data_IF_434620646791
#
_entry.id   IF_434620646791
#
_cell.length_a   1.000
_cell.length_b   1.000
_cell.length_c   1.000
_cell.angle_alpha   90.00
_cell.angle_beta   90.00
_cell.angle_gamma   90.00
#
_symmetry.space_group_name_H-M   'P 1'
#
loop_
_entity.id
_entity.type
_entity.pdbx_description
1 polymer ?
#
# COMPACT_ATOMS: atom_id res chain seq x y z
N UNK A 1 30.09 24.65 -14.86
CA UNK A 1 29.88 24.96 -13.04
C UNK A 1 30.69 25.70 -12.61
N UNK A 2 30.46 27.12 -12.25
CA UNK A 2 31.63 27.59 -11.42
C UNK A 2 30.91 27.61 -9.80
N UNK A 3 32.21 27.65 -9.59
CA UNK A 3 31.83 27.74 -7.56
C UNK A 3 31.73 28.52 -7.21
N UNK A 4 30.67 28.67 -5.68
CA UNK A 4 30.79 30.20 -5.18
C UNK A 4 32.25 31.11 -4.89
N UNK A 5 33.61 30.42 -5.60
CA UNK A 5 34.48 31.03 -5.61
C UNK A 5 34.89 31.15 -6.99
N UNK A 6 33.92 31.39 -8.04
CA UNK A 6 34.38 31.84 -9.18
C UNK A 6 35.13 31.03 -9.98
N UNK A 7 35.65 29.90 -9.28
CA UNK A 7 36.64 28.47 -10.06
C UNK A 7 35.72 28.12 -10.91
N UNK A 8 36.12 27.31 -12.18
CA UNK A 8 35.39 26.45 -13.10
C UNK A 8 35.79 25.38 -12.79
N UNK A 9 35.03 24.42 -12.32
CA UNK A 9 34.72 22.66 -12.49
C UNK A 9 34.83 22.53 -13.54
N UNK A 10 35.90 21.20 -13.46
CA UNK A 10 35.64 19.88 -14.52
C UNK A 10 33.89 19.31 -13.98
N UNK A 11 33.44 19.30 -14.89
CA UNK A 11 32.31 18.68 -14.73
C UNK A 11 32.39 17.34 -15.90
N UNK A 12 31.37 15.97 -15.24
CA UNK A 12 30.62 15.28 -16.67
C UNK A 12 29.72 15.54 -17.55
N UNK A 13 30.13 15.71 -18.80
CA UNK A 13 29.17 15.87 -19.18
C UNK A 13 28.74 14.36 -20.35
N UNK A 14 27.95 13.33 -20.31
CA UNK A 14 27.45 12.47 -20.81
C UNK A 14 26.83 13.05 -22.49
N UNK A 15 26.99 12.18 -23.32
CA UNK A 15 26.81 12.69 -25.15
C UNK A 15 26.16 11.21 -25.49
N UNK A 16 25.45 11.50 -25.64
CA UNK A 16 24.49 10.40 -26.21
C UNK A 16 24.90 9.69 -27.73
N UNK A 17 24.87 8.59 -27.76
CA UNK A 17 25.66 7.67 -28.92
C UNK A 17 24.69 6.79 -29.42
N UNK A 18 24.09 7.15 -30.61
CA UNK A 18 23.42 6.32 -31.19
C UNK A 18 23.78 5.06 -32.26
N UNK A 19 23.39 4.25 -32.49
CA UNK A 19 23.96 3.31 -34.00
C UNK A 19 22.40 2.37 -34.15
N UNK A 20 21.94 2.71 -35.38
CA UNK A 20 21.14 1.68 -35.92
C UNK A 20 21.74 0.53 -37.06
N UNK A 21 21.76 -0.40 -36.68
CA UNK A 21 22.25 -2.01 -37.60
C UNK A 21 20.91 -1.66 -38.68
N UNK A 22 21.85 -2.39 -40.04
CA UNK A 22 20.68 -2.72 -41.31
C UNK A 22 19.66 -3.91 -40.59
N UNK A 23 18.99 -4.26 -41.30
CA UNK A 23 17.71 -5.01 -41.65
C UNK A 23 18.50 -6.62 -41.54
N UNK A 24 18.61 -7.12 -39.78
CA UNK A 24 19.12 -8.58 -39.75
C UNK A 24 18.22 -9.81 -40.09
N UNK A 25 18.61 -10.41 -41.06
CA UNK A 25 17.74 -11.41 -41.68
C UNK A 25 18.01 -12.56 -40.16
N UNK A 26 16.42 -13.45 -40.23
CA UNK A 26 16.11 -14.26 -39.42
C UNK A 26 17.07 -15.73 -39.80
N UNK A 27 17.62 -15.88 -39.23
CA UNK A 27 18.47 -17.27 -39.72
C UNK A 27 18.94 -18.12 -38.44
N UNK A 28 18.55 -19.36 -38.01
CA UNK A 28 19.29 -19.82 -36.79
C UNK A 28 20.62 -19.94 -36.72
N UNK A 29 21.08 -19.66 -35.66
CA UNK A 29 21.99 -19.26 -35.30
C UNK A 29 23.14 -17.95 -34.18
N UNK A 30 24.19 -17.63 -34.42
CA UNK A 30 24.61 -16.53 -34.11
C UNK A 30 24.60 -15.28 -34.98
N UNK A 31 24.15 -14.19 -34.75
CA UNK A 31 24.07 -12.93 -34.92
C UNK A 31 25.87 -12.54 -35.44
N UNK A 32 26.00 -12.23 -36.48
CA UNK A 32 27.15 -11.43 -36.89
C UNK A 32 27.36 -10.04 -35.61
N UNK A 33 28.52 -9.97 -35.04
CA UNK A 33 28.55 -8.38 -34.32
C UNK A 33 28.36 -7.56 -34.88
N UNK A 34 27.98 -6.50 -34.18
CA UNK A 34 28.34 -5.37 -35.05
C UNK A 34 28.79 -4.34 -34.24
N UNK A 35 29.10 -2.84 -34.43
CA UNK A 35 29.50 -1.71 -33.69
C UNK A 35 28.77 -0.56 -33.72
N UNK A 36 27.96 -0.43 -32.12
CA UNK A 36 27.00 0.81 -32.18
C UNK A 36 27.51 1.95 -33.01
N UNK A 37 28.73 2.22 -32.83
CA UNK A 37 29.72 3.51 -32.81
C UNK A 37 30.95 2.91 -33.51
N UNK A 38 31.51 2.94 -34.50
CA UNK A 38 33.08 3.37 -35.49
C UNK A 38 34.28 4.03 -34.33
N UNK A 39 33.48 4.70 -33.39
CA UNK A 39 34.71 5.51 -32.79
C UNK A 39 34.81 4.40 -31.06
N UNK A 40 33.81 3.67 -31.08
CA UNK A 40 34.20 2.72 -29.80
C UNK A 40 33.78 0.94 -30.32
N UNK A 41 34.77 0.75 -30.97
CA UNK A 41 34.76 -0.89 -31.98
C UNK A 41 34.53 -2.09 -30.83
N UNK A 42 35.02 -1.47 -29.35
CA UNK A 42 34.80 -2.47 -28.12
C UNK A 42 33.59 -2.25 -27.82
N UNK A 43 32.30 -1.80 -28.11
CA UNK A 43 31.46 -1.83 -27.65
C UNK A 43 30.46 -2.26 -28.82
N UNK A 44 30.02 -3.71 -28.35
CA UNK A 44 29.53 -5.02 -29.53
C UNK A 44 27.94 -5.29 -29.26
N UNK A 45 27.32 -5.35 -30.60
CA UNK A 45 25.85 -5.84 -30.12
C UNK A 45 26.05 -7.34 -30.86
N UNK A 46 26.17 -8.35 -29.85
CA UNK A 46 26.06 -9.85 -30.79
C UNK A 46 24.22 -9.98 -30.02
N UNK A 47 24.07 -11.42 -30.67
CA UNK A 47 22.96 -12.28 -30.34
C UNK A 47 22.98 -13.50 -31.14
N UNK A 48 21.96 -14.21 -30.64
CA UNK A 48 21.54 -15.78 -31.19
C UNK A 48 20.16 -15.86 -30.99
N UNK A 49 19.90 -16.10 -32.03
CA UNK A 49 18.62 -16.66 -33.23
C UNK A 49 18.37 -18.00 -32.65
N UNK A 50 17.46 -18.65 -32.32
CA UNK A 50 16.75 -19.58 -32.24
C UNK A 50 15.05 -20.07 -32.70
N UNK A 51 15.22 -21.32 -33.78
CA UNK A 51 13.76 -21.83 -33.88
C UNK A 51 13.05 -22.20 -32.62
N UNK A 52 12.18 -22.19 -32.62
CA UNK A 52 11.18 -23.16 -31.59
C UNK A 52 9.86 -23.19 -31.71
N UNK A 53 8.93 -23.85 -31.67
CA UNK A 53 7.68 -24.34 -32.36
C UNK A 53 7.11 -23.50 -33.36
N UNK A 54 7.67 -23.09 -34.20
CA UNK A 54 7.18 -22.14 -35.04
C UNK A 54 7.66 -20.69 -35.63
N UNK A 55 8.26 -20.38 -34.01
CA UNK A 55 8.44 -18.92 -33.40
C UNK A 55 10.03 -18.63 -33.76
N UNK A 56 10.69 -17.53 -33.88
CA UNK A 56 11.88 -17.11 -33.63
C UNK A 56 11.61 -17.10 -32.34
N UNK A 57 13.20 -17.10 -31.88
CA UNK A 57 13.79 -16.89 -30.10
C UNK A 57 15.08 -16.20 -30.52
N UNK A 58 15.23 -14.37 -30.09
CA UNK A 58 16.37 -13.68 -30.07
C UNK A 58 16.61 -13.44 -28.95
N UNK A 59 18.06 -13.90 -28.69
CA UNK A 59 18.73 -13.07 -27.49
C UNK A 59 19.83 -12.26 -28.07
N UNK A 60 19.63 -10.66 -27.36
CA UNK A 60 20.66 -9.61 -27.75
C UNK A 60 21.83 -9.65 -26.43
N UNK A 61 22.98 -9.06 -26.73
CA UNK A 61 23.94 -8.80 -26.05
C UNK A 61 24.39 -7.50 -26.00
N UNK A 62 24.31 -6.20 -25.34
CA UNK A 62 25.37 -5.30 -25.51
C UNK A 62 26.54 -5.45 -24.83
N UNK A 63 27.74 -5.89 -25.50
CA UNK A 63 29.12 -6.11 -24.59
C UNK A 63 29.68 -4.94 -24.35
N UNK A 64 29.85 -3.88 -23.61
CA UNK A 64 31.35 -3.28 -23.41
C UNK A 64 32.54 -4.11 -22.96
N UNK A 65 33.46 -4.22 -23.99
CA UNK A 65 34.71 -4.66 -23.82
C UNK A 65 35.88 -3.72 -24.15
N UNK A 66 35.43 -2.40 -23.71
CA UNK A 66 36.51 -1.49 -23.59
C UNK A 66 37.25 -1.69 -22.31
N UNK A 67 38.59 -1.21 -22.59
CA UNK A 67 39.87 -1.49 -21.28
C UNK A 67 39.34 0.01 -20.16
N UNK A 68 39.34 -0.56 -19.07
CA UNK A 68 39.02 0.81 -18.36
C UNK A 68 40.60 1.40 -17.99
N UNK A 69 40.49 2.65 -18.21
CA UNK A 69 41.98 3.55 -17.69
C UNK A 69 42.12 3.61 -16.88
N UNK A 70 43.56 3.76 -16.34
CA UNK A 70 43.09 4.17 -15.20
C UNK A 70 43.35 5.64 -14.29
N UNK A 71 43.30 6.39 -15.14
CA UNK A 71 42.50 7.72 -14.76
C UNK A 71 41.38 7.65 -15.55
N UNK A 72 40.48 8.28 -14.83
CA UNK A 72 39.28 8.73 -15.47
C UNK A 72 37.94 7.97 -15.95
N UNK A 73 38.22 6.39 -15.04
CA UNK A 73 37.45 5.33 -15.32
C UNK A 73 36.24 5.35 -16.22
N UNK A 74 35.30 6.38 -15.81
CA UNK A 74 33.88 6.33 -16.31
C UNK A 74 33.95 6.68 -18.02
N UNK A 75 35.12 7.44 -18.36
CA UNK A 75 34.64 7.21 -19.95
C UNK A 75 34.77 5.89 -20.65
N UNK A 76 35.33 4.74 -19.86
CA UNK A 76 35.08 3.23 -20.57
C UNK A 76 33.81 3.05 -19.90
N UNK A 77 32.84 3.28 -19.16
CA UNK A 77 31.64 2.90 -18.61
C UNK A 77 30.65 3.42 -19.85
N UNK A 78 29.24 2.52 -19.82
CA UNK A 78 28.43 2.98 -20.77
C UNK A 78 27.07 3.35 -19.90
N UNK A 79 26.88 4.40 -20.30
CA UNK A 79 25.64 4.82 -18.73
C UNK A 79 23.83 4.90 -19.56
N UNK A 80 23.33 4.27 -19.12
CA UNK A 80 21.88 3.94 -19.03
C UNK A 80 21.36 3.76 -20.99
N UNK A 81 22.21 2.32 -21.34
CA UNK A 81 21.98 1.85 -22.45
C UNK A 81 21.18 1.29 -22.80
N UNK A 82 20.40 1.57 -23.79
CA UNK A 82 19.37 1.32 -24.39
C UNK A 82 19.16 -0.16 -26.02
N UNK A 83 18.78 -1.02 -26.12
CA UNK A 83 18.44 -1.92 -27.21
C UNK A 83 17.07 -1.10 -27.62
N UNK A 84 16.99 -0.98 -28.75
CA UNK A 84 15.39 -0.92 -29.57
C UNK A 84 15.65 -2.09 -30.61
N UNK A 85 14.76 -3.57 -30.67
CA UNK A 85 14.15 -3.94 -31.40
C UNK A 85 13.14 -3.37 -32.30
N UNK A 86 12.73 -3.81 -33.13
CA UNK A 86 11.73 -3.99 -34.44
C UNK A 86 11.96 -4.76 -35.60
N UNK A 87 10.37 -4.15 -36.23
CA UNK A 87 10.29 -4.85 -37.59
C UNK A 87 10.74 -3.49 -38.74
N UNK A 88 11.72 -4.45 -40.01
CA UNK A 88 12.59 -3.06 -41.01
C UNK A 88 10.88 -2.43 -41.45
N UNK A 89 9.89 -2.80 -41.64
CA UNK A 89 8.64 -2.60 -42.10
C UNK A 89 7.66 -1.39 -41.21
N UNK A 90 8.16 -1.57 -40.03
CA UNK A 90 7.33 -1.43 -38.73
C UNK A 90 6.09 -2.03 -38.20
N UNK A 91 5.83 -3.65 -38.33
CA UNK A 91 4.57 -4.27 -38.11
C UNK A 91 4.99 -4.97 -37.45
N UNK A 92 4.00 -5.06 -36.65
CA UNK A 92 3.58 -5.52 -35.21
C UNK A 92 4.46 -7.16 -35.20
N UNK A 93 5.24 -7.48 -35.14
CA UNK A 93 6.00 -8.99 -35.77
C UNK A 93 6.39 -9.74 -34.27
N UNK A 94 6.34 -8.77 -32.91
CA UNK A 94 6.60 -9.59 -31.36
C UNK A 94 5.22 -10.06 -30.97
N UNK A 95 5.31 -11.51 -30.76
CA UNK A 95 4.35 -11.91 -30.18
C UNK A 95 4.78 -12.40 -28.22
N UNK A 96 3.44 -11.97 -27.86
CA UNK A 96 3.21 -12.43 -26.54
C UNK A 96 4.39 -14.16 -26.04
N UNK A 97 4.75 -14.09 -25.34
CA UNK A 97 5.43 -15.42 -25.17
C UNK A 97 3.78 -16.18 -24.42
N UNK A 98 3.98 -17.62 -24.32
CA UNK A 98 3.14 -18.00 -23.62
C UNK A 98 3.14 -18.14 -22.37
N UNK A 99 2.43 -18.15 -21.60
CA UNK A 99 2.14 -18.65 -19.83
C UNK A 99 3.02 -19.71 -20.19
N UNK A 100 3.98 -19.95 -19.02
CA UNK A 100 4.62 -21.04 -19.12
C UNK A 100 3.20 -22.39 -18.96
N UNK A 101 4.25 -23.74 -19.14
CA UNK A 101 3.37 -24.71 -18.35
C UNK A 101 2.61 -24.30 -17.76
N UNK A 102 1.13 -24.31 -17.61
CA UNK A 102 0.49 -24.31 -16.36
C UNK A 102 1.39 -24.69 -15.31
N UNK A 103 0.86 -24.13 -14.15
CA UNK A 103 1.91 -24.58 -12.59
C UNK A 103 0.17 -25.22 -12.31
N UNK A 104 0.65 -25.79 -11.45
CA UNK A 104 -0.33 -26.44 -10.56
C UNK A 104 -0.67 -25.72 -9.05
N UNK A 105 -0.09 -25.09 -9.21
CA UNK A 105 -0.26 -23.96 -7.70
C UNK A 105 -0.78 -23.21 -8.11
N UNK A 106 -2.33 -22.64 -7.16
CA UNK A 106 -3.35 -22.32 -7.18
C UNK A 106 -3.85 -20.48 -7.52
N UNK A 107 -2.30 -20.23 -6.41
CA UNK A 107 -2.07 -18.57 -6.47
C UNK A 107 -1.77 -18.51 -8.00
N UNK A 108 -0.74 -19.02 -8.59
CA UNK A 108 0.23 -18.81 -10.10
C UNK A 108 -1.09 -18.91 -10.86
N UNK A 109 -2.28 -20.18 -10.55
CA UNK A 109 -3.06 -19.95 -11.92
C UNK A 109 -4.37 -19.01 -11.31
N UNK A 110 -4.55 -17.94 -10.18
CA UNK A 110 -5.38 -17.17 -10.24
C UNK A 110 -5.06 -15.60 -10.85
N UNK A 111 -3.17 -15.63 -10.11
CA UNK A 111 -2.59 -14.67 -10.96
C UNK A 111 -2.60 -14.67 -12.54
N UNK A 112 -2.41 -15.86 -12.91
CA UNK A 112 -2.46 -15.79 -14.48
C UNK A 112 -4.03 -15.33 -15.62
N UNK A 113 -4.76 -16.15 -14.26
CA UNK A 113 -6.34 -15.39 -14.48
C UNK A 113 -6.38 -14.46 -14.26
N UNK A 114 -5.90 -13.51 -13.18
CA UNK A 114 -6.05 -11.79 -13.29
C UNK A 114 -5.27 -11.15 -14.17
N UNK A 115 -4.19 -11.61 -14.41
CA UNK A 115 -3.47 -11.23 -15.37
C UNK A 115 -3.04 -11.63 -17.06
N UNK A 116 -3.82 -12.19 -17.27
CA UNK A 116 -3.85 -12.98 -18.58
C UNK A 116 -3.68 -11.94 -19.69
N UNK A 117 -4.57 -10.80 -19.72
CA UNK A 117 -4.45 -9.85 -21.04
C UNK A 117 -3.57 -8.95 -20.94
N UNK A 118 -2.41 -9.32 -19.79
CA UNK A 118 -1.17 -8.80 -19.17
C UNK A 118 -0.15 -9.51 -19.78
N UNK A 119 0.69 -9.09 -21.20
CA UNK A 119 1.31 -10.16 -21.69
C UNK A 119 2.76 -9.82 -21.53
N UNK A 120 3.89 -10.47 -21.96
CA UNK A 120 5.32 -10.20 -21.63
C UNK A 120 5.62 -10.38 -23.30
N UNK A 121 6.70 -9.77 -23.81
CA UNK A 121 7.35 -9.97 -24.59
C UNK A 121 8.33 -10.71 -25.14
N UNK A 122 9.31 -9.81 -24.48
CA UNK A 122 10.52 -10.30 -23.72
C UNK A 122 11.11 -10.20 -22.11
N UNK A 123 12.45 -10.53 -22.09
CA UNK A 123 12.88 -10.66 -20.91
C UNK A 123 14.25 -9.86 -20.54
N UNK A 124 14.35 -8.77 -19.96
CA UNK A 124 15.53 -8.41 -19.17
C UNK A 124 16.22 -8.85 -18.57
N UNK A 125 17.81 -9.23 -18.70
CA UNK A 125 18.47 -9.74 -17.91
C UNK A 125 19.22 -8.52 -17.40
N UNK A 126 18.83 -8.21 -15.45
CA UNK A 126 19.31 -7.07 -15.33
C UNK A 126 18.68 -5.78 -15.85
N UNK A 127 17.64 -5.88 -16.49
CA UNK A 127 17.09 -4.70 -17.10
C UNK A 127 15.72 -4.75 -17.27
N UNK A 128 15.05 -3.77 -17.05
CA UNK A 128 13.39 -3.56 -17.81
C UNK A 128 14.28 -3.59 -19.21
N UNK A 129 11.88 -4.31 -19.53
CA UNK A 129 11.72 -3.89 -21.24
C UNK A 129 10.34 -3.23 -21.19
N UNK A 130 10.29 -2.19 -21.79
CA UNK A 130 9.51 -1.00 -22.51
C UNK A 130 8.87 -1.86 -23.79
N UNK A 131 7.75 -1.49 -24.20
CA UNK A 131 6.86 -2.48 -25.40
C UNK A 131 6.18 -1.22 -26.10
N UNK A 132 6.26 -1.03 -27.23
CA UNK A 132 5.01 -0.37 -27.97
C UNK A 132 4.60 -1.31 -28.20
N UNK A 133 3.35 -1.58 -27.69
CA UNK A 133 2.00 -2.31 -28.14
C UNK A 133 1.37 -2.65 -29.56
N UNK A 134 0.98 -3.44 -30.22
CA UNK A 134 0.05 -2.93 -31.70
C UNK A 134 -0.97 -2.51 -31.18
N UNK A 135 -1.98 -1.35 -31.70
CA UNK A 135 -2.96 -0.14 -31.28
C UNK A 135 -4.03 -1.66 -31.90
N UNK A 136 -3.83 -2.25 -32.52
CA UNK A 136 -4.92 -3.42 -33.11
C UNK A 136 -5.20 -4.48 -32.51
N UNK A 137 -3.80 -5.12 -31.55
CA UNK A 137 -3.81 -6.60 -30.87
C UNK A 137 -2.84 -6.61 -30.10
N UNK A 138 -3.24 -6.19 -28.61
CA UNK A 138 -2.44 -5.92 -27.42
C UNK A 138 -1.69 -7.60 -27.39
N UNK A 139 -1.66 -8.55 -27.97
CA UNK A 139 -0.92 -9.75 -27.99
C UNK A 139 0.25 -9.05 -28.82
N UNK A 140 0.29 -8.45 -29.98
CA UNK A 140 1.56 -7.98 -30.34
C UNK A 140 1.84 -7.00 -30.59
N UNK A 141 3.20 -6.74 -30.84
CA UNK A 141 4.01 -5.58 -30.36
C UNK A 141 4.89 -5.54 -31.44
N UNK A 142 5.10 -4.07 -31.89
CA UNK A 142 5.77 -2.75 -32.74
C UNK A 142 6.98 -2.75 -32.14
N UNK A 143 7.50 -2.41 -31.24
CA UNK A 143 8.72 -2.31 -30.57
C UNK A 143 9.18 -2.57 -29.63
N UNK A 144 10.60 -3.39 -29.23
CA UNK A 144 10.84 -3.41 -27.92
C UNK A 144 12.17 -3.13 -27.59
N UNK A 145 11.99 -2.78 -26.09
CA UNK A 145 13.37 -1.24 -25.79
C UNK A 145 13.66 -1.59 -24.45
N UNK A 146 14.77 -1.84 -24.36
CA UNK A 146 15.40 -2.05 -23.05
C UNK A 146 14.77 -0.59 -22.34
N UNK A 147 14.82 -0.85 -20.33
CA UNK A 147 15.35 0.24 -19.78
C UNK A 147 15.92 0.25 -18.32
N UNK A 148 16.91 0.49 -18.23
CA UNK A 148 17.58 0.66 -17.09
C UNK A 148 17.26 1.36 -15.70
N UNK A 149 16.39 2.46 -15.88
CA UNK A 149 15.75 2.89 -15.22
C UNK A 149 13.96 2.97 -15.51
N UNK A 150 13.27 1.75 -15.23
CA UNK A 150 11.74 2.00 -15.66
C UNK A 150 10.73 2.88 -14.96
N UNK A 151 10.27 3.30 -15.77
CA UNK A 151 9.06 3.96 -14.43
C UNK A 151 7.65 3.63 -15.37
N UNK A 152 6.52 3.43 -14.81
CA UNK A 152 5.35 2.74 -14.86
C UNK A 152 4.24 4.11 -14.46
N UNK A 153 2.92 4.32 -15.23
CA UNK A 153 2.52 4.56 -14.95
C UNK A 153 1.24 3.45 -13.84
N UNK A 154 1.04 4.07 -12.58
CA UNK A 154 0.44 3.28 -11.60
C UNK A 154 -1.12 4.08 -11.82
N UNK A 155 -2.42 3.28 -12.70
CA UNK A 155 -3.46 3.94 -12.31
C UNK A 155 -4.06 4.04 -10.64
N UNK A 156 -4.97 5.18 -10.53
CA UNK A 156 -5.09 5.48 -9.62
C UNK A 156 -6.42 4.78 -9.41
N UNK A 157 -6.74 3.75 -8.12
CA UNK A 157 -8.11 3.86 -7.89
C UNK A 157 -8.61 4.22 -7.25
N UNK A 158 -10.10 5.12 -7.40
CA UNK A 158 -11.03 5.62 -7.21
C UNK A 158 -12.29 4.73 -6.41
N UNK A 159 -12.66 4.79 -4.94
CA UNK A 159 -13.58 3.80 -4.51
C UNK A 159 -15.09 4.08 -5.15
N UNK A 160 -15.66 3.51 -5.55
CA UNK A 160 -17.17 4.27 -5.74
C UNK A 160 -18.01 4.39 -4.40
N UNK A 161 -18.50 4.36 -4.55
CA UNK A 161 -19.76 5.23 -2.99
C UNK A 161 -21.08 5.08 -3.56
N UNK A 162 -22.09 3.92 -3.50
CA UNK A 162 -23.12 3.25 -3.66
C UNK A 162 -24.05 4.16 -3.32
N UNK A 163 -25.16 4.94 -4.17
CA UNK A 163 -26.40 5.83 -3.37
C UNK A 163 -27.04 5.37 -2.20
N UNK A 164 -27.03 6.39 -1.48
CA UNK A 164 -27.43 5.70 -0.24
C UNK A 164 -26.87 5.32 0.66
N UNK A 165 -25.73 5.11 0.75
CA UNK A 165 -24.06 4.61 1.30
C UNK A 165 -23.76 5.87 2.28
N UNK A 166 -23.55 5.95 3.55
CA UNK A 166 -23.36 7.48 4.47
C UNK A 166 -22.04 6.44 4.67
N UNK A 167 -20.88 7.96 4.63
CA UNK A 167 -19.23 7.84 4.27
C UNK A 167 -18.90 8.32 5.33
N UNK A 168 -19.85 9.50 5.97
CA UNK A 168 -18.98 10.20 6.71
C UNK A 168 -18.74 9.98 8.04
N UNK A 169 -17.77 9.89 8.70
CA UNK A 169 -17.59 9.55 10.05
C UNK A 169 -18.55 10.03 11.04
N UNK A 170 -18.59 11.46 11.24
CA UNK A 170 -19.55 12.10 12.29
C UNK A 170 -20.87 11.74 12.51
N UNK A 171 -21.67 11.72 11.20
CA UNK A 171 -22.97 10.90 10.28
C UNK A 171 -23.28 10.03 11.00
N UNK A 172 -22.23 9.04 10.74
CA UNK A 172 -22.13 7.70 11.50
C UNK A 172 -22.00 7.30 12.88
N UNK A 173 -21.01 8.56 13.40
CA UNK A 173 -21.33 8.69 15.04
C UNK A 173 -22.80 8.94 15.55
N UNK A 174 -23.09 9.59 14.91
CA UNK A 174 -24.64 10.14 15.16
C UNK A 174 -26.04 9.28 14.91
N UNK A 175 -25.46 8.12 14.15
CA UNK A 175 -26.63 7.12 14.36
C UNK A 175 -27.33 6.73 15.34
N UNK A 176 -28.56 6.33 15.55
CA UNK A 176 -29.37 5.96 16.69
C UNK A 176 -29.38 4.33 16.43
N UNK A 177 -29.08 3.31 17.78
CA UNK A 177 -29.17 2.19 18.16
C UNK A 177 -30.43 1.24 16.93
N UNK A 178 -29.95 0.08 16.26
CA UNK A 178 -31.09 0.00 14.64
C UNK A 178 -31.27 0.71 13.51
N UNK A 179 -30.09 1.88 13.68
CA UNK A 179 -29.78 2.70 12.16
C UNK A 179 -29.12 2.22 11.36
N UNK A 180 -28.01 1.46 11.72
CA UNK A 180 -27.01 1.16 10.69
C UNK A 180 -27.16 0.49 9.53
N UNK A 181 -28.18 -0.45 9.87
CA UNK A 181 -28.57 -1.14 8.22
C UNK A 181 -29.03 -0.25 6.95
N UNK A 182 -29.70 0.83 7.21
CA UNK A 182 -30.37 1.61 6.50
C UNK A 182 -28.99 2.48 6.15
N UNK A 183 -27.95 2.81 6.83
CA UNK A 183 -26.69 3.76 6.00
C UNK A 183 -25.40 2.75 5.68
N UNK A 184 -25.65 1.51 5.91
CA UNK A 184 -24.70 0.69 5.71
C UNK A 184 -25.04 -0.02 4.44
N UNK A 185 -25.83 -0.74 4.54
CA UNK A 185 -26.59 -2.18 3.07
C UNK A 185 -26.23 -1.70 1.98
N UNK A 186 -26.50 -0.24 1.61
CA UNK A 186 -26.27 -0.29 0.28
C UNK A 186 -24.41 -0.47 -0.34
N UNK A 187 -23.65 -0.34 1.08
CA UNK A 187 -22.71 -1.10 0.46
C UNK A 187 -22.56 -2.31 -0.17
N UNK A 188 -22.78 -3.25 0.83
CA UNK A 188 -22.90 -4.74 0.53
C UNK A 188 -23.87 -5.29 -0.86
N UNK A 189 -25.19 -4.68 -0.72
CA UNK A 189 -25.81 -5.14 -1.35
C UNK A 189 -25.09 -4.60 -3.10
N UNK A 190 -24.60 -3.50 -3.18
CA UNK A 190 -23.78 -3.02 -4.43
C UNK A 190 -22.61 -3.68 -5.09
N UNK A 191 -21.85 -4.61 -3.47
CA UNK A 191 -20.53 -5.59 -4.04
C UNK A 191 -21.35 -6.87 -4.48
N UNK A 192 -22.72 -7.03 -3.82
CA UNK A 192 -23.29 -8.27 -4.07
C UNK A 192 -23.71 -8.70 -5.88
N UNK A 193 -24.22 -6.95 -6.07
CA UNK A 193 -24.66 -7.16 -7.49
C UNK A 193 -22.91 -7.15 -8.52
N UNK A 194 -22.38 -6.57 -7.89
CA UNK A 194 -20.95 -6.84 -8.45
C UNK A 194 -20.51 -7.61 -8.78
N UNK A 195 -20.83 -8.83 -7.92
CA UNK A 195 -20.08 -10.28 -7.73
C UNK A 195 -21.06 -11.44 -8.47
N UNK A 196 -22.11 -10.96 -8.64
CA UNK A 196 -23.22 -11.49 -9.63
C UNK A 196 -22.95 -11.29 -11.08
N UNK A 197 -22.83 -9.68 -11.60
CA UNK A 197 -22.40 -9.47 -12.65
C UNK A 197 -20.88 -10.62 -13.28
N UNK A 198 -20.16 -11.09 -11.88
CA UNK A 198 -19.05 -11.60 -12.50
C UNK A 198 -19.32 -12.92 -12.51
N UNK A 199 -19.95 -13.66 -11.49
CA UNK A 199 -20.47 -14.96 -11.89
C UNK A 199 -21.62 -15.18 -13.47
N UNK A 200 -22.33 -14.44 -13.63
CA UNK A 200 -22.29 -14.15 -14.80
C UNK A 200 -21.33 -14.26 -16.27
N UNK A 201 -20.62 -13.62 -15.88
CA UNK A 201 -19.00 -13.62 -16.94
C UNK A 201 -18.48 -14.57 -16.91
N UNK A 202 -18.60 -15.49 -16.20
CA UNK A 202 -17.88 -16.63 -15.39
C UNK A 202 -18.75 -17.65 -16.45
N UNK A 203 -19.99 -17.72 -16.33
CA UNK A 203 -20.95 -19.03 -17.04
C UNK A 203 -21.23 -19.08 -18.16
N UNK A 204 -20.84 -17.61 -18.87
CA UNK A 204 -20.64 -17.25 -20.27
C UNK A 204 -19.31 -16.43 -20.66
N UNK A 205 -17.80 -17.31 -20.53
CA UNK A 205 -16.61 -16.97 -20.88
C UNK A 205 -16.14 -16.72 -21.83
N UNK A 206 -15.28 -15.71 -21.98
CA UNK A 206 -14.40 -14.97 -23.02
C UNK A 206 -13.92 -16.37 -23.52
N UNK A 207 -13.07 -16.65 -24.80
CA UNK A 207 -12.44 -17.63 -25.19
C UNK A 207 -10.81 -17.41 -24.26
N UNK A 208 -10.18 -16.35 -23.83
CA UNK A 208 -9.39 -15.87 -22.69
C UNK A 208 -9.33 -16.56 -21.29
N UNK A 209 -10.41 -16.47 -20.70
CA UNK A 209 -10.96 -16.78 -19.80
C UNK A 209 -11.46 -18.21 -19.29
N UNK A 210 -11.97 -18.85 -20.79
CA UNK A 210 -12.32 -20.38 -20.46
C UNK A 210 -11.33 -21.21 -19.98
N UNK A 211 -9.80 -21.61 -19.90
CA UNK A 211 -8.68 -21.97 -18.96
C UNK A 211 -8.47 -21.47 -17.54
N UNK A 212 -9.67 -21.13 -17.47
CA UNK A 212 -9.70 -20.69 -15.64
C UNK A 212 -11.15 -20.55 -15.34
N UNK A 213 -12.02 -20.55 -15.65
CA UNK A 213 -13.49 -21.04 -15.25
C UNK A 213 -13.51 -21.57 -13.64
N UNK A 214 -12.62 -22.38 -13.33
CA UNK A 214 -13.01 -23.03 -11.89
C UNK A 214 -11.84 -21.89 -10.60
N UNK A 215 -10.87 -21.64 -11.14
CA UNK A 215 -10.40 -20.74 -10.50
C UNK A 215 -11.17 -19.51 -10.37
N UNK A 216 -12.01 -19.08 -11.27
CA UNK A 216 -12.93 -17.53 -11.60
C UNK A 216 -14.23 -18.29 -10.15
N UNK A 217 -14.32 -19.33 -10.34
CA UNK A 217 -15.63 -19.93 -9.58
C UNK A 217 -15.27 -19.59 -7.56
N UNK A 218 -13.64 -20.14 -7.63
CA UNK A 218 -13.49 -20.08 -6.75
C UNK A 218 -13.25 -18.72 -6.09
N UNK A 219 -12.68 -17.78 -6.91
CA UNK A 219 -12.13 -16.67 -6.50
C UNK A 219 -13.92 -16.05 -5.70
N UNK A 220 -14.83 -16.08 -6.77
CA UNK A 220 -16.33 -15.60 -6.50
C UNK A 220 -16.85 -15.96 -5.14
N UNK A 221 -16.45 -17.40 -4.92
CA UNK A 221 -17.04 -18.03 -3.63
C UNK A 221 -16.30 -17.50 -2.28
N UNK A 222 -14.85 -16.72 -2.95
CA UNK A 222 -14.46 -16.04 -1.77
C UNK A 222 -14.91 -14.59 -1.76
N UNK A 223 -15.45 -14.02 -2.49
CA UNK A 223 -15.89 -12.62 -2.79
C UNK A 223 -17.28 -12.87 -1.95
N UNK A 224 -18.23 -13.77 -2.14
CA UNK A 224 -19.70 -13.82 -1.54
C UNK A 224 -19.47 -13.98 0.08
N UNK A 225 -17.98 -14.81 0.72
CA UNK A 225 -17.80 -15.50 1.69
C UNK A 225 -17.44 -13.94 2.67
N UNK A 226 -16.75 -13.60 1.79
CA UNK A 226 -16.17 -11.70 2.49
C UNK A 226 -17.80 -10.65 2.38
N UNK A 227 -18.91 -10.54 1.78
CA UNK A 227 -19.85 -10.14 1.79
C UNK A 227 -20.61 -10.47 2.51
N UNK A 228 -20.98 -11.80 2.81
CA UNK A 228 -21.90 -12.44 4.14
C UNK A 228 -20.92 -11.75 5.28
N UNK A 229 -19.14 -12.04 5.49
CA UNK A 229 -18.73 -11.09 6.92
C UNK A 229 -19.21 -9.72 7.06
N UNK A 230 -19.33 -9.27 5.57
CA UNK A 230 -19.09 -7.63 5.83
C UNK A 230 -20.72 -7.09 6.39
N UNK A 231 -21.93 -8.51 5.79
CA UNK A 231 -23.39 -8.22 6.21
C UNK A 231 -23.92 -8.88 7.65
N UNK A 232 -22.33 -9.41 8.00
CA UNK A 232 -22.50 -9.71 9.60
C UNK A 232 -22.11 -8.87 10.80
N UNK A 233 -21.24 -7.63 10.31
CA UNK A 233 -20.70 -6.87 10.76
C UNK A 233 -22.11 -6.11 10.91
N UNK A 234 -22.49 -5.39 9.62
CA UNK A 234 -23.67 -4.08 9.65
C UNK A 234 -25.05 -4.87 10.97
N UNK A 235 -25.20 -6.21 10.62
CA UNK A 235 -26.26 -6.93 11.43
C UNK A 235 -25.63 -6.49 12.75
N UNK A 236 -24.40 -6.69 13.49
CA UNK A 236 -23.93 -7.02 14.53
C UNK A 236 -24.22 -5.42 15.13
N UNK A 237 -23.91 -4.20 14.32
CA UNK A 237 -24.05 -3.16 14.96
C UNK A 237 -25.58 -2.64 15.21
N UNK A 238 -26.85 -3.06 14.65
CA UNK A 238 -28.05 -3.01 14.68
C UNK A 238 -28.46 -3.96 16.11
N UNK A 239 -28.03 -4.99 15.96
CA UNK A 239 -28.15 -5.80 17.54
C UNK A 239 -27.16 -5.75 18.62
N UNK A 240 -26.54 -5.42 18.67
CA UNK A 240 -25.33 -5.46 20.08
C UNK A 240 -25.53 -3.71 20.08
N UNK A 241 -25.58 -3.55 21.39
CA UNK A 241 -25.04 -2.13 21.83
C UNK A 241 -24.03 -1.70 21.87
N UNK A 242 -23.19 -2.98 22.73
CA UNK A 242 -21.89 -2.57 22.77
C UNK A 242 -21.01 -2.29 21.42
N UNK A 243 -21.10 -3.00 20.72
CA UNK A 243 -20.60 -2.99 18.94
C UNK A 243 -21.23 -1.58 18.31
N UNK A 244 -22.21 -1.18 18.31
CA UNK A 244 -22.67 -0.09 17.81
C UNK A 244 -21.95 1.37 18.46
N UNK A 245 -21.85 1.02 19.73
CA UNK A 245 -21.30 2.21 20.65
C UNK A 245 -19.75 2.46 20.64
N UNK A 246 -19.21 0.85 20.25
CA UNK A 246 -17.44 0.83 19.80
C UNK A 246 -17.43 1.61 18.47
N UNK A 247 -18.58 1.50 17.79
CA UNK A 247 -18.61 1.84 16.51
C UNK A 247 -18.83 3.29 15.97
N UNK A 248 -19.36 3.87 17.08
CA UNK A 248 -19.61 5.18 17.37
C UNK A 248 -18.54 5.80 17.73
N UNK A 249 -17.64 5.22 19.02
CA UNK A 249 -16.36 5.78 19.39
C UNK A 249 -15.18 5.93 18.22
N UNK A 250 -15.28 4.79 17.65
CA UNK A 250 -13.87 4.79 16.64
C UNK A 250 -14.62 5.52 15.15
N UNK A 251 -15.75 5.79 15.28
CA UNK A 251 -16.22 7.23 13.98
C UNK A 251 -15.36 8.52 14.41
N UNK A 252 -15.87 9.06 15.54
CA UNK A 252 -15.67 9.97 16.32
C UNK A 252 -13.86 10.09 16.47
N UNK A 253 -13.58 8.62 17.21
CA UNK A 253 -11.55 9.00 17.15
C UNK A 253 -11.13 9.53 15.97
N UNK A 254 -11.79 8.67 14.63
CA UNK A 254 -11.15 8.85 13.45
C UNK A 254 -11.44 10.16 12.97
N UNK A 255 -12.54 10.53 12.48
CA UNK A 255 -12.50 12.16 12.64
C UNK A 255 -11.77 12.99 12.85
N UNK A 256 -12.06 13.11 14.59
CA UNK A 256 -11.00 14.08 14.86
C UNK A 256 -9.52 13.75 14.95
N UNK A 257 -9.16 12.65 14.67
CA UNK A 257 -7.43 12.81 14.57
C UNK A 257 -7.10 12.95 12.79
N UNK A 258 -8.20 12.97 12.43
CA UNK A 258 -8.11 13.24 10.72
C UNK A 258 -7.81 14.91 10.51
N UNK A 259 -8.64 15.52 11.06
CA UNK A 259 -9.09 17.13 11.34
C UNK A 259 -7.98 17.60 11.98
N UNK A 260 -7.77 16.86 13.28
CA UNK A 260 -6.16 17.49 13.81
C UNK A 260 -4.97 17.14 13.36
N UNK A 261 -4.95 16.24 11.83
CA UNK A 261 -3.88 16.26 11.16
C UNK A 261 -3.95 16.97 10.05
N UNK A 262 -5.08 17.49 9.47
CA UNK A 262 -4.79 18.66 8.31
C UNK A 262 -4.89 20.00 8.81
N UNK A 263 -5.42 20.26 9.90
CA UNK A 263 -5.12 21.37 10.79
C UNK A 263 -3.53 21.70 11.14
N UNK A 264 -3.05 20.38 11.94
CA UNK A 264 -1.37 20.43 11.74
C UNK A 264 -0.56 20.69 10.94
N UNK A 265 -0.89 19.88 9.21
CA UNK A 265 -0.48 20.02 8.38
C UNK A 265 -0.75 21.72 7.73
N UNK A 266 -1.62 22.40 7.93
CA UNK A 266 -1.70 23.68 7.64
C UNK A 266 -0.68 24.27 8.23
N UNK A 267 -0.79 24.50 9.64
CA UNK A 267 -0.21 25.38 10.68
C UNK A 267 1.54 25.00 10.25
N UNK A 268 1.69 24.00 10.03
CA UNK A 268 3.41 23.54 9.37
C UNK A 268 3.59 24.58 7.88
N UNK A 269 2.41 24.47 6.63
CA UNK A 269 2.85 25.35 5.88
C UNK A 269 2.74 26.65 5.78
N UNK A 270 2.21 27.33 7.21
CA UNK A 270 2.20 28.64 7.08
C UNK A 270 1.01 29.08 6.38
N UNK A 271 -0.27 28.59 6.32
CA UNK A 271 -1.13 28.93 5.91
C UNK A 271 -2.27 29.09 7.35
N UNK A 272 -3.46 29.92 7.03
CA UNK A 272 -4.26 30.23 8.02
C UNK A 272 -5.09 29.29 7.87
N UNK A 273 -5.31 27.95 9.74
CA UNK A 273 -5.60 27.10 9.62
C UNK A 273 -6.63 27.57 10.68
N UNK A 274 -8.16 27.19 10.36
CA UNK A 274 -8.92 27.10 11.03
C UNK A 274 -9.72 25.64 11.10
N UNK A 275 -10.07 25.41 12.56
CA UNK A 275 -10.40 24.08 13.18
C UNK A 275 -11.96 23.61 12.95
N UNK A 276 -12.53 25.10 13.16
CA UNK A 276 -14.18 24.66 12.56
C UNK A 276 -14.20 24.57 11.42
N UNK A 277 -13.81 25.23 10.20
CA UNK A 277 -14.05 25.06 9.05
C UNK A 277 -13.43 23.83 8.58
N UNK A 278 -12.63 23.53 8.92
CA UNK A 278 -11.81 21.81 8.81
C UNK A 278 -13.02 20.80 9.09
N UNK A 279 -14.07 21.09 10.27
CA UNK A 279 -14.67 19.98 11.06
C UNK A 279 -15.91 20.09 10.05
N UNK A 280 -16.20 21.22 9.35
CA UNK A 280 -17.36 21.57 9.16
C UNK A 280 -17.30 20.89 7.64
N UNK A 281 -16.35 20.50 7.29
CA UNK A 281 -16.49 19.89 5.98
C UNK A 281 -16.19 18.39 6.05
N UNK A 282 -17.56 17.64 5.59
CA UNK A 282 -17.57 16.14 5.37
C UNK A 282 -16.68 15.61 4.72
N UNK A 283 -16.03 16.42 3.48
CA UNK A 283 -14.88 15.73 2.67
C UNK A 283 -13.56 15.18 3.51
N UNK A 284 -13.33 15.75 4.49
CA UNK A 284 -12.42 15.99 5.39
C UNK A 284 -12.21 14.48 6.20
N UNK A 285 -13.17 14.15 6.36
CA UNK A 285 -13.37 13.05 7.50
C UNK A 285 -14.53 11.71 6.86
N UNK A 286 -14.98 11.40 5.41
CA UNK A 286 -15.44 10.55 4.66
C UNK A 286 -14.41 9.27 4.71
N UNK A 287 -15.15 8.59 5.12
CA UNK A 287 -14.13 6.86 4.62
C UNK A 287 -14.63 6.48 2.53
N UNK A 288 -13.47 5.75 2.83
CA UNK A 288 -13.62 5.28 1.23
C UNK A 288 -14.23 3.75 1.66
N UNK A 289 -15.34 3.46 0.41
CA UNK A 289 -16.08 2.17 0.54
C UNK A 289 -15.15 1.03 1.03
N UNK A 290 -13.96 1.18 0.54
CA UNK A 290 -13.15 -0.08 0.57
C UNK A 290 -12.78 -0.22 2.59
N UNK A 291 -12.71 0.95 3.33
CA UNK A 291 -12.24 1.05 4.25
C UNK A 291 -13.20 0.54 5.38
N UNK A 292 -14.60 1.13 5.17
CA UNK A 292 -15.67 0.94 5.30
C UNK A 292 -15.90 -0.68 5.58
N UNK A 293 -15.53 -1.46 4.32
CA UNK A 293 -15.83 -2.85 4.09
C UNK A 293 -14.57 -3.44 5.02
N UNK A 294 -13.22 -2.98 5.32
CA UNK A 294 -12.65 -3.63 5.67
C UNK A 294 -12.88 -3.37 7.79
N UNK A 295 -13.13 -2.60 8.33
CA UNK A 295 -13.92 -2.50 9.59
C UNK A 295 -14.95 -3.22 9.18
N UNK A 296 -15.96 -3.43 8.81
CA UNK A 296 -17.34 -4.19 9.25
C UNK A 296 -17.03 -5.66 9.00
N UNK A 297 -16.75 -6.36 8.34
CA UNK A 297 -15.66 -7.64 8.17
C UNK A 297 -15.16 -7.90 8.91
N UNK A 298 -14.57 -7.00 10.01
CA UNK A 298 -13.43 -7.48 10.56
C UNK A 298 -14.51 -7.93 12.27
N UNK A 299 -15.72 -6.64 12.54
CA UNK A 299 -16.23 -6.27 13.90
C UNK A 299 -16.46 -7.81 14.15
N UNK A 300 -18.04 -8.34 13.82
CA UNK A 300 -17.89 -10.20 14.53
C UNK A 300 -16.75 -10.67 15.41
N UNK A 301 -15.44 -11.38 14.92
CA UNK A 301 -14.89 -11.24 15.61
C UNK A 301 -13.99 -10.51 16.44
N UNK A 302 -14.05 -9.26 16.85
CA UNK A 302 -12.99 -8.49 18.00
C UNK A 302 -14.45 -8.09 18.82
N UNK A 303 -15.73 -8.48 18.45
CA UNK A 303 -16.78 -8.26 19.40
C UNK A 303 -17.09 -9.62 20.12
N UNK A 304 -16.90 -10.76 19.83
CA UNK A 304 -17.15 -11.83 20.29
C UNK A 304 -15.73 -12.65 20.56
N UNK A 305 -15.51 -12.60 21.73
CA UNK A 305 -13.91 -13.62 22.12
C UNK A 305 -14.35 -14.65 21.38
N UNK A 306 -15.53 -15.61 21.38
CA UNK A 306 -15.45 -16.91 21.42
C UNK A 306 -15.90 -17.25 19.56
N UNK A 307 -16.30 -15.56 18.64
CA UNK A 307 -16.19 -16.45 17.19
C UNK A 307 -14.92 -16.68 16.79
N UNK A 308 -15.10 -18.06 15.96
CA UNK A 308 -14.40 -18.78 15.30
C UNK A 308 -13.01 -18.36 14.26
N UNK A 309 -13.92 -17.40 13.89
CA UNK A 309 -12.64 -16.60 12.88
C UNK A 309 -11.43 -15.71 13.54
N UNK A 310 -11.89 -15.56 14.77
CA UNK A 310 -10.84 -14.81 15.91
C UNK A 310 -9.32 -15.74 15.59
N UNK A 311 -9.41 -17.56 15.52
CA UNK A 311 -8.49 -18.12 15.86
C UNK A 311 -7.77 -18.65 14.15
N UNK A 312 -8.93 -18.44 13.40
CA UNK A 312 -8.43 -19.09 12.25
C UNK A 312 -8.24 -18.29 11.16
N UNK A 313 -8.46 -16.60 11.50
CA UNK A 313 -9.06 -16.59 9.88
C UNK A 313 -7.93 -15.03 9.92
N UNK A 314 -6.62 -14.50 9.13
CA UNK A 314 -5.99 -13.28 9.13
C UNK A 314 -6.24 -12.48 7.59
N UNK A 315 -7.06 -11.51 7.61
CA UNK A 315 -7.39 -10.68 6.63
C UNK A 315 -7.09 -9.38 6.11
N UNK A 316 -6.73 -9.81 4.98
CA UNK A 316 -5.36 -8.90 4.15
C UNK A 316 -5.91 -7.94 3.77
N UNK A 317 -5.65 -6.49 3.86
CA UNK A 317 -6.09 -5.27 3.12
C UNK A 317 -5.61 -5.12 1.63
N UNK A 318 -5.75 -5.37 0.35
CA UNK A 318 -4.82 -4.69 -0.52
C UNK A 318 -5.55 -4.23 -1.06
N UNK A 319 -4.58 -3.26 -1.41
CA UNK A 319 -5.31 -1.61 -2.11
C UNK A 319 -3.79 -0.83 -2.31
N UNK A 320 -4.11 -0.51 -3.57
CA UNK A 320 -2.48 0.19 -4.11
C UNK A 320 -2.16 1.59 -3.45
N UNK A 321 -1.22 1.72 -3.48
CA UNK A 321 -0.36 2.97 -2.33
C UNK A 321 -0.77 4.41 -2.67
N UNK A 322 -0.72 5.00 -1.53
CA UNK A 322 -1.82 6.22 -1.29
C UNK A 322 -2.98 6.15 -1.48
N UNK A 323 -3.53 4.69 -1.01
CA UNK A 323 -4.95 4.63 -1.61
C UNK A 323 -5.52 4.53 -0.19
N UNK A 324 -5.64 5.28 0.85
CA UNK A 324 -5.75 5.42 2.11
C UNK A 324 -5.76 4.05 3.36
N UNK A 325 -5.16 3.32 2.73
CA UNK A 325 -4.93 1.54 3.67
C UNK A 325 -4.70 1.78 5.28
N UNK A 326 -4.51 2.95 5.64
CA UNK A 326 -3.86 3.35 6.89
C UNK A 326 -4.79 3.64 7.71
N UNK A 327 -6.15 4.45 7.34
CA UNK A 327 -6.84 4.72 7.66
C UNK A 327 -8.15 3.44 8.25
N UNK A 328 -7.80 2.20 7.43
CA UNK A 328 -8.86 1.12 7.63
C UNK A 328 -8.43 0.77 8.78
N UNK A 329 -7.18 -0.06 8.88
CA UNK A 329 -6.53 -0.49 9.97
C UNK A 329 -6.27 0.74 11.21
N UNK A 330 -6.37 1.59 11.56
CA UNK A 330 -6.51 2.67 12.40
C UNK A 330 -8.28 2.68 12.35
N UNK A 331 -9.24 3.11 12.13
CA UNK A 331 -10.52 2.63 12.49
C UNK A 331 -11.11 1.33 13.17
N UNK A 332 -10.44 -0.19 13.19
CA UNK A 332 -10.11 -1.26 13.59
C UNK A 332 -9.82 -1.00 14.54
N UNK A 333 -8.51 -0.77 14.55
CA UNK A 333 -7.70 -0.30 15.98
C UNK A 333 -8.78 0.55 16.72
N UNK A 334 -9.34 1.79 16.67
CA UNK A 334 -9.87 2.49 17.42
C UNK A 334 -11.30 1.43 18.12
N UNK A 335 -11.93 0.60 16.81
CA UNK A 335 -13.22 0.02 17.39
C UNK A 335 -12.53 -1.18 18.44
N UNK A 336 -11.59 -1.99 17.96
CA UNK A 336 -10.81 -2.84 19.44
C UNK A 336 -10.11 -2.13 20.38
N UNK A 337 -9.97 -0.69 20.76
CA UNK A 337 -10.34 0.25 21.32
C UNK A 337 -11.42 -0.18 22.90
N UNK A 338 -12.52 0.59 21.89
CA UNK A 338 -13.63 0.89 22.16
C UNK A 338 -14.15 0.18 22.95
N UNK A 339 -14.85 -1.34 22.31
CA UNK A 339 -15.22 -3.02 23.22
C UNK A 339 -14.53 -3.56 23.43
N UNK A 340 -13.30 -3.00 24.07
CA UNK A 340 -12.76 -3.54 24.92
C UNK A 340 -13.20 -2.78 26.32
N UNK A 341 -13.18 -1.64 26.49
CA UNK A 341 -13.47 -1.14 27.32
C UNK A 341 -14.90 -1.47 27.88
N UNK A 342 -15.66 -1.70 26.86
CA UNK A 342 -17.24 -1.50 27.02
C UNK A 342 -17.36 -3.19 27.44
N UNK A 343 -16.76 -4.35 26.92
CA UNK A 343 -16.80 -5.78 27.09
C UNK A 343 -16.81 -5.71 28.86
N UNK A 344 -15.69 -4.67 29.36
CA UNK A 344 -15.10 -4.96 30.97
C UNK A 344 -13.91 -5.82 31.07
N UNK A 345 -14.74 -6.96 32.47
CA UNK A 345 -13.52 -7.65 32.23
C UNK A 345 -14.43 -9.40 31.98
N UNK A 346 -13.54 -10.11 30.99
CA UNK A 346 -14.14 -11.39 30.62
C UNK A 346 -13.23 -12.50 31.22
N UNK A 347 -13.41 -13.04 32.12
CA UNK A 347 -13.03 -14.14 33.12
C UNK A 347 -11.73 -13.40 33.55
N UNK A 348 -10.64 -13.91 33.66
CA UNK A 348 -9.38 -13.06 33.87
C UNK A 348 -8.76 -12.05 33.08
N UNK A 349 -9.50 -11.52 32.16
CA UNK A 349 -9.06 -11.05 31.68
C UNK A 349 -9.74 -9.35 31.20
N UNK A 350 -8.46 -8.64 31.50
CA UNK A 350 -9.16 -7.11 31.61
C UNK A 350 -9.11 -6.55 30.73
N UNK A 351 -10.46 -5.97 29.85
CA UNK A 351 -10.85 -5.04 28.94
C UNK A 351 -9.86 -3.38 29.14
N UNK A 352 -9.88 -3.72 30.28
CA UNK A 352 -9.01 -1.99 30.20
C UNK A 352 -7.84 -1.68 30.23
N UNK A 353 -7.08 -2.69 30.63
CA UNK A 353 -5.20 -2.54 30.50
C UNK A 353 -4.72 -3.68 29.48
N UNK A 354 -3.28 -3.48 29.17
CA UNK A 354 -2.83 -4.67 28.50
C UNK A 354 -2.62 -4.11 27.28
N UNK A 355 -2.07 -4.77 25.75
CA UNK A 355 -1.74 -4.25 24.61
C UNK A 355 -3.05 -4.92 23.90
N UNK A 356 -3.60 -3.94 22.93
CA UNK A 356 -4.90 -4.53 22.09
C UNK A 356 -4.03 -4.71 20.62
N UNK A 357 -3.39 -3.79 20.23
CA UNK A 357 -2.71 -3.67 19.10
C UNK A 357 -1.59 -3.52 18.69
N UNK A 358 -1.07 -4.50 17.90
CA UNK A 358 0.21 -4.54 17.61
C UNK A 358 0.23 -4.11 16.01
N UNK A 359 1.24 -3.23 15.84
CA UNK A 359 1.33 -2.82 14.50
C UNK A 359 2.89 -2.98 13.67
N UNK A 360 3.31 -3.82 12.73
CA UNK A 360 4.85 -4.15 12.48
C UNK A 360 5.03 -3.47 11.43
N UNK A 361 6.23 -2.59 10.90
CA UNK A 361 6.46 -1.84 9.86
C UNK A 361 8.37 -2.18 9.42
N UNK A 362 8.37 -2.98 8.20
CA UNK A 362 9.65 -3.54 7.89
C UNK A 362 10.65 -2.38 7.64
N UNK A 363 10.50 -0.72 7.32
CA UNK A 363 11.32 -0.21 6.81
C UNK A 363 11.15 1.31 8.46
N UNK A 364 12.24 1.74 9.14
CA UNK A 364 12.17 2.27 10.25
C UNK A 364 11.67 4.05 9.72
N UNK A 365 11.89 4.40 8.35
CA UNK A 365 11.47 5.60 8.30
C UNK A 365 9.67 5.60 8.35
N UNK A 366 9.04 4.19 7.56
CA UNK A 366 7.90 4.10 6.96
C UNK A 366 7.33 3.67 9.01
N UNK A 367 8.15 3.56 10.04
CA UNK A 367 7.47 3.04 11.28
C UNK A 367 7.20 4.21 12.04
N UNK A 368 8.36 5.19 11.98
CA UNK A 368 8.05 6.99 12.32
C UNK A 368 7.00 7.55 12.03
N UNK A 369 6.66 7.55 10.20
CA UNK A 369 5.19 8.13 9.96
C UNK A 369 4.18 7.31 9.98
N UNK A 370 3.97 5.95 10.25
CA UNK A 370 2.99 5.29 11.10
C UNK A 370 2.48 5.47 12.44
N UNK A 371 3.48 5.84 13.17
CA UNK A 371 3.63 5.87 14.84
C UNK A 371 3.24 7.39 14.95
N UNK A 372 2.98 8.65 14.04
CA UNK A 372 2.83 9.55 14.11
C UNK A 372 1.14 9.36 13.84
N UNK A 373 0.75 8.83 12.62
CA UNK A 373 -0.79 8.64 12.82
C UNK A 373 -1.18 8.44 13.69
N UNK A 374 -0.70 6.94 14.06
CA UNK A 374 -1.35 6.07 15.33
C UNK A 374 -1.14 6.73 16.46
N UNK A 375 -0.44 7.68 16.85
CA UNK A 375 -0.22 8.76 18.13
C UNK A 375 -1.89 9.62 17.72
N UNK A 376 -1.74 9.89 16.81
CA UNK A 376 -3.10 11.54 16.37
C UNK A 376 -4.40 10.71 16.77
N UNK A 377 -4.37 9.12 16.49
CA UNK A 377 -5.57 8.16 17.05
C UNK A 377 -5.64 8.17 18.40
N UNK A 378 -4.48 8.03 19.22
CA UNK A 378 -4.64 7.24 20.59
C UNK A 378 -4.96 8.73 21.23
N UNK A 379 -4.44 9.83 20.69
CA UNK A 379 -4.96 11.06 21.29
C UNK A 379 -6.44 11.37 21.21
N UNK A 380 -7.02 11.36 20.17
CA UNK A 380 -8.32 11.53 19.98
C UNK A 380 -9.11 10.42 20.69
N UNK A 381 -8.66 9.36 20.92
CA UNK A 381 -9.65 8.16 21.70
C UNK A 381 -8.87 8.88 23.08
N UNK A 382 -8.48 9.07 23.65
CA UNK A 382 -7.83 9.78 25.07
C UNK A 382 -8.99 10.89 25.36
N UNK A 383 -9.26 11.72 24.37
CA UNK A 383 -10.06 13.09 24.54
C UNK A 383 -11.58 12.42 25.15
N UNK A 384 -11.91 11.55 24.10
CA UNK A 384 -13.31 11.22 24.24
C UNK A 384 -13.11 10.28 25.37
N UNK A 385 -12.25 9.84 25.61
CA UNK A 385 -12.15 8.90 27.15
C UNK A 385 -12.84 10.10 28.03
N UNK A 386 -11.72 10.84 28.49
CA UNK A 386 -11.86 12.10 29.56
C UNK A 386 -13.54 12.42 29.89
N UNK A 387 -14.01 12.78 28.31
CA UNK A 387 -15.55 13.43 28.08
C UNK A 387 -16.66 12.47 28.89
N UNK A 388 -16.13 11.16 29.13
CA UNK A 388 -17.24 10.30 29.87
C UNK A 388 -16.12 8.86 30.83
N UNK A 389 -15.75 9.32 31.29
CA UNK A 389 -14.46 8.21 32.50
C UNK A 389 -15.44 7.25 33.11
N UNK A 390 -16.84 7.38 33.07
CA UNK A 390 -18.05 6.48 33.84
C UNK A 390 -17.91 5.44 32.39
N UNK A 391 -18.14 5.39 31.56
CA UNK A 391 -18.69 4.34 30.00
C UNK A 391 -17.13 3.79 29.87
N UNK A 392 -16.03 4.79 29.59
CA UNK A 392 -14.59 4.59 28.98
C UNK A 392 -13.84 3.77 30.16
N UNK A 393 -14.06 4.21 31.19
CA UNK A 393 -12.66 3.75 32.35
C UNK A 393 -11.97 4.89 32.69
N UNK A 394 -11.30 4.38 33.76
CA UNK A 394 -10.37 5.28 34.65
C UNK A 394 -8.83 5.23 33.83
N UNK A 395 -8.43 4.44 32.99
CA UNK A 395 -7.12 3.72 32.93
C UNK A 395 -7.38 4.46 31.27
N UNK A 396 -6.09 5.30 31.34
CA UNK A 396 -5.64 6.57 29.77
C UNK A 396 -5.52 5.16 28.52
N UNK A 397 -5.46 6.11 27.50
CA UNK A 397 -5.29 4.90 26.30
C UNK A 397 -3.63 5.20 25.66
N UNK A 398 -3.13 4.08 25.74
CA UNK A 398 -1.69 4.40 25.55
C UNK A 398 -1.34 3.67 24.35
N UNK A 399 -0.07 4.56 23.49
CA UNK A 399 0.83 4.01 22.37
C UNK A 399 2.16 3.98 22.73
N UNK A 400 2.94 2.84 22.51
CA UNK A 400 4.43 2.52 22.77
C UNK A 400 4.67 2.47 21.24
N UNK A 401 6.17 2.96 20.87
CA UNK A 401 7.34 2.44 19.48
C UNK A 401 8.39 1.62 20.60
N UNK A 402 8.47 0.39 19.34
CA UNK A 402 9.47 -0.19 19.99
C UNK A 402 10.63 -0.52 18.23
N UNK A 403 10.99 0.06 18.71
CA UNK A 403 12.54 0.48 17.05
C UNK A 403 14.08 0.07 17.57
N UNK A 404 14.48 -0.40 19.05
CA UNK A 404 15.14 -0.89 19.14
C UNK A 404 16.22 0.24 20.06
N UNK A 405 17.22 -0.20 21.28
CA UNK A 405 17.65 0.70 22.01
C UNK A 405 18.45 1.92 21.60
N UNK A 406 19.00 2.14 20.78
CA UNK A 406 20.02 3.10 19.95
C UNK A 406 19.09 4.06 19.52
N UNK A 407 17.47 3.61 19.37
CA UNK A 407 17.00 4.74 18.30
C UNK A 407 15.99 5.58 19.38
N UNK A 408 15.76 4.60 19.95
CA UNK A 408 14.28 5.24 21.24
C UNK A 408 14.31 4.58 22.83
N UNK A 409 14.78 5.12 23.92
CA UNK A 409 14.70 4.98 25.72
C UNK A 409 13.85 3.46 25.81
N UNK A 410 14.43 2.36 26.07
CA UNK A 410 13.50 1.41 26.23
C UNK A 410 12.99 1.03 27.93
N UNK A 411 12.89 2.42 28.20
CA UNK A 411 12.53 2.28 29.83
C UNK A 411 11.52 3.81 30.08
N UNK A 412 10.66 4.09 30.91
CA UNK A 412 9.57 4.95 30.97
C UNK A 412 10.21 5.91 31.48
N UNK A 413 11.33 6.11 32.17
CA UNK A 413 11.99 7.04 33.28
C UNK A 413 13.26 7.48 32.33
N UNK A 414 13.84 6.72 31.44
CA UNK A 414 14.39 7.50 30.39
C UNK A 414 13.75 8.06 28.84
N UNK A 415 12.63 7.71 28.86
CA UNK A 415 11.61 8.33 28.07
C UNK A 415 11.08 9.61 28.76
N UNK A 416 10.72 9.83 29.75
CA UNK A 416 10.42 11.13 30.14
C UNK A 416 11.53 12.27 30.39
N UNK A 417 12.89 11.74 30.54
CA UNK A 417 13.59 12.57 30.84
C UNK A 417 14.00 13.34 29.73
N UNK A 418 14.33 12.52 27.91
CA UNK A 418 14.06 12.33 27.10
C UNK A 418 13.28 13.85 26.23
N UNK A 419 12.30 13.46 26.44
CA UNK A 419 10.95 14.64 25.92
C UNK A 419 11.15 15.58 26.97
N UNK A 420 11.51 15.83 28.51
CA UNK A 420 11.83 17.05 29.18
C UNK A 420 13.09 17.68 28.50
N UNK A 421 14.10 17.19 27.85
CA UNK A 421 14.97 17.50 27.39
C UNK A 421 15.23 18.15 25.82
N UNK A 422 13.82 17.68 25.41
CA UNK A 422 13.61 18.05 24.00
C UNK A 422 12.86 18.95 24.19
N UNK A 423 11.75 19.19 25.17
CA UNK A 423 10.57 20.44 25.08
C UNK A 423 12.04 21.58 25.65
N UNK A 424 12.96 21.58 27.04
CA UNK A 424 13.39 22.12 27.34
C UNK A 424 14.57 22.95 25.82
N UNK A 425 15.07 22.26 25.38
CA UNK A 425 15.86 22.81 24.20
C UNK A 425 15.08 23.47 23.32
N UNK A 426 13.22 23.06 22.82
CA UNK A 426 12.75 24.08 21.67
C UNK A 426 11.86 24.81 22.18
N UNK A 427 11.75 25.06 23.72
CA UNK A 427 11.08 26.03 24.32
C UNK A 427 11.76 27.07 25.49
N UNK A 428 13.15 26.82 25.91
CA UNK A 428 13.85 27.04 27.08
C UNK A 428 13.26 27.05 28.23
N UNK A 429 12.22 26.93 28.27
CA UNK A 429 11.72 26.21 29.94
C UNK A 429 11.88 25.12 30.46
N UNK A 430 12.54 25.27 31.90
CA UNK A 430 13.05 24.14 32.79
C UNK A 430 11.04 23.40 33.14
N UNK A 431 11.41 22.21 32.84
CA UNK A 431 9.78 21.74 33.01
C UNK A 431 10.48 20.58 34.12
N UNK A 432 9.93 20.70 35.09
CA UNK A 432 9.80 19.76 36.08
C UNK A 432 9.55 17.78 35.96
N UNK A 433 10.43 17.00 36.59
CA UNK A 433 9.67 15.84 36.48
C UNK A 433 8.67 15.37 37.30
N UNK A 434 7.52 15.26 36.69
CA UNK A 434 6.45 15.17 37.95
C UNK A 434 6.35 14.00 37.13
N UNK A 435 6.75 12.83 38.85
CA UNK A 435 6.88 11.40 38.87
C UNK A 435 6.04 10.61 38.38
N UNK A 436 4.75 11.83 38.28
CA UNK A 436 2.98 11.05 38.29
C UNK A 436 2.34 11.67 37.10
N UNK A 437 3.22 12.23 36.48
CA UNK A 437 2.07 13.23 35.00
C UNK A 437 3.05 13.46 33.95
N UNK A 438 4.18 12.99 33.72
CA UNK A 438 4.93 12.95 32.06
C UNK A 438 4.10 12.89 30.88
N UNK A 439 4.13 13.82 29.72
CA UNK A 439 3.77 13.68 28.37
C UNK A 439 3.75 12.21 28.26
N UNK A 440 2.86 11.18 28.12
CA UNK A 440 2.80 9.76 27.60
C UNK A 440 3.26 9.22 26.58
N UNK A 441 3.73 10.37 25.46
CA UNK A 441 3.78 10.06 24.33
C UNK A 441 4.85 9.02 24.11
N UNK A 442 5.68 8.46 25.25
CA UNK A 442 6.87 7.38 24.92
C UNK A 442 7.03 6.51 25.87
N UNK A 443 6.12 5.52 25.97
CA UNK A 443 6.30 4.29 27.07
C UNK A 443 6.74 3.40 26.29
N UNK A 444 7.82 2.55 27.33
CA UNK A 444 8.28 0.92 26.76
C UNK A 444 7.36 0.15 27.36
N UNK A 445 6.90 -0.89 26.42
CA UNK A 445 6.48 -2.16 25.88
C UNK A 445 4.61 -2.04 27.61
N UNK A 446 4.25 -0.78 27.21
CA UNK A 446 2.96 -1.16 28.33
C UNK A 446 2.43 -0.13 27.43
N UNK A 447 1.17 -0.38 26.79
CA UNK A 447 0.46 0.61 25.96
C UNK A 447 -0.94 -0.39 25.43
N UNK A 448 -1.81 0.43 25.09
CA UNK A 448 -2.64 -0.43 23.95
C UNK A 448 -2.87 -0.53 23.12
N UNK A 449 -1.36 0.36 22.41
CA UNK A 449 -1.24 0.17 21.04
C UNK A 449 0.19 0.15 21.32
N UNK A 450 1.11 -0.83 20.42
CA UNK A 450 2.40 -0.76 19.85
C UNK A 450 2.46 -0.79 18.70
N UNK A 451 3.24 0.10 18.41
CA UNK A 451 4.05 0.16 16.91
C UNK A 451 5.58 -0.27 16.71
N UNK A 452 6.23 -1.40 15.66
CA UNK A 452 7.00 -2.31 16.08
C UNK A 452 8.20 -1.70 15.03
N UNK A 453 9.03 -1.89 14.78
CA UNK A 453 10.58 -1.42 13.62
C UNK A 453 11.18 -2.78 13.54
N UNK A 454 11.93 -2.66 12.47
CA UNK A 454 12.85 -3.75 11.91
C UNK A 454 13.94 -3.37 12.73
N UNK A 455 14.33 -4.32 13.70
CA UNK A 455 16.06 -4.05 14.20
C UNK A 455 17.08 -3.75 12.93
#
# INVERSE_FOLDING_TARGET
YKTKTGAQRRIWRRIPVEGVAEAVALRAGRLRSWQPNPEQPDVRVQGIVRRRTGQWHITLFLVNGQSEPKQRKDEAWLFQPELIVEDAHGRPIFEHRPLGRGSDDPELRSMAMAYRNTVEFAVGHGVAVHVDVSPNNRRRALRLKTRVAPMYDVAQTQPVVPEGLVIDMRELAGFPDGGFGAALEPMVTAYEDWIDSLAARASNPSPDLIPFVDVASGSIDQCRETAKRIRAGIELLDTNMQAAEAFRFANLSMAAQRDHTIFATDVRQGKEADLAAIEADPANHAWRTFQLGFILLNLPALTDPKNAERSEIADLLWFPTGGGKTEAYLGVAAYTLAIRRLQGQLGDRSGHAGVAVLMRYTLRLLTLQQFQRAAALICACEVIRREDPAKWGGEPFRIGLWVGQNSTPNWTEDAAEAVQLAIEKRTGVKVPIVSDEAPEAAVPITGNLIVLGNR
#
